data_IF_473874227103
#
_entry.id   IF_473874227103
#
_cell.length_a   1.000
_cell.length_b   1.000
_cell.length_c   1.000
_cell.angle_alpha   90.00
_cell.angle_beta   90.00
_cell.angle_gamma   90.00
#
_symmetry.space_group_name_H-M   'P 1'
#
loop_
_entity.id
_entity.type
_entity.pdbx_description
1 polymer ?
#
# COMPACT_ATOMS: atom_id res chain seq x y z
N UNK A 1 30.39 -55.38 -30.14
CA UNK A 1 29.37 -54.94 -29.55
C UNK A 1 29.19 -54.11 -28.03
N UNK A 2 30.31 -54.28 -27.01
CA UNK A 2 30.79 -53.73 -25.88
C UNK A 2 30.98 -52.36 -26.03
N UNK A 3 32.03 -51.90 -27.80
CA UNK A 3 32.45 -50.46 -27.90
C UNK A 3 31.35 -49.70 -28.48
N UNK A 4 30.04 -50.33 -29.33
CA UNK A 4 29.04 -49.51 -29.48
C UNK A 4 28.41 -48.92 -28.17
N UNK A 5 27.98 -49.69 -27.17
CA UNK A 5 27.35 -49.38 -26.29
C UNK A 5 28.47 -48.20 -25.46
N UNK A 6 29.60 -48.37 -25.18
CA UNK A 6 30.14 -47.14 -24.29
C UNK A 6 30.33 -46.06 -25.69
N UNK A 7 30.03 -46.22 -26.52
CA UNK A 7 29.66 -44.65 -27.45
C UNK A 7 28.45 -44.22 -26.95
N UNK A 8 27.46 -44.97 -27.25
CA UNK A 8 25.96 -44.51 -27.24
C UNK A 8 26.04 -43.98 -25.69
N UNK A 9 26.73 -44.74 -24.64
CA UNK A 9 26.28 -44.04 -23.45
C UNK A 9 27.13 -42.47 -22.93
N UNK A 10 28.39 -43.05 -24.15
CA UNK A 10 28.75 -40.96 -23.91
C UNK A 10 28.07 -39.90 -24.38
N UNK A 11 27.48 -40.56 -25.31
CA UNK A 11 26.40 -39.79 -26.77
C UNK A 11 25.64 -38.97 -25.69
N UNK A 12 25.12 -39.72 -24.46
CA UNK A 12 23.46 -39.64 -23.75
C UNK A 12 24.04 -38.62 -22.70
N UNK A 13 25.61 -38.97 -22.34
CA UNK A 13 25.97 -38.13 -21.07
C UNK A 13 26.12 -36.75 -21.50
N UNK A 14 26.97 -36.68 -22.72
CA UNK A 14 26.98 -35.57 -23.62
C UNK A 14 25.76 -34.72 -24.07
N UNK A 15 25.09 -35.24 -24.26
CA UNK A 15 23.37 -34.30 -24.28
C UNK A 15 22.49 -34.12 -23.02
N UNK A 16 22.98 -34.74 -22.03
CA UNK A 16 22.64 -34.57 -20.49
C UNK A 16 23.20 -33.57 -20.13
N UNK A 17 24.47 -32.90 -20.86
CA UNK A 17 25.04 -31.80 -20.45
C UNK A 17 25.20 -30.35 -20.88
N UNK A 18 23.96 -30.48 -21.68
CA UNK A 18 24.05 -29.28 -22.76
C UNK A 18 22.15 -28.82 -22.25
N UNK A 19 21.38 -29.58 -21.32
CA UNK A 19 20.45 -29.30 -21.24
C UNK A 19 20.16 -28.28 -19.85
N UNK A 20 21.60 -28.29 -18.92
CA UNK A 20 21.29 -27.79 -17.57
C UNK A 20 21.40 -26.07 -17.54
N UNK A 21 21.56 -25.21 -18.87
CA UNK A 21 21.08 -24.25 -18.92
C UNK A 21 20.07 -23.45 -18.73
N UNK A 22 19.69 -23.41 -17.20
CA UNK A 22 18.26 -22.51 -16.95
C UNK A 22 18.68 -21.11 -16.75
N UNK A 23 17.77 -21.04 -18.02
CA UNK A 23 17.91 -18.94 -17.89
C UNK A 23 17.99 -18.53 -16.95
N UNK A 24 18.54 -18.01 -16.12
CA UNK A 24 18.74 -17.06 -14.80
C UNK A 24 17.36 -15.52 -15.12
N UNK A 25 16.59 -15.16 -14.13
CA UNK A 25 15.71 -14.36 -14.08
C UNK A 25 16.55 -13.13 -14.49
N UNK A 26 16.38 -12.12 -15.42
CA UNK A 26 16.86 -11.08 -15.34
C UNK A 26 16.87 -10.35 -14.16
N UNK A 27 17.54 -9.22 -14.10
CA UNK A 27 17.66 -8.64 -12.91
C UNK A 27 16.24 -7.56 -13.17
N UNK A 28 15.87 -6.77 -11.82
CA UNK A 28 14.90 -6.31 -11.34
C UNK A 28 13.65 -7.49 -11.89
N UNK A 29 13.43 -8.63 -12.00
CA UNK A 29 12.49 -9.52 -12.10
C UNK A 29 12.27 -9.77 -10.76
N UNK A 30 10.36 -9.49 -10.38
CA UNK A 30 9.70 -9.34 -9.29
C UNK A 30 8.99 -10.66 -8.86
N UNK A 31 8.83 -11.38 -8.20
CA UNK A 31 7.71 -12.35 -8.08
C UNK A 31 7.32 -12.33 -6.38
N UNK A 32 6.12 -12.40 -6.62
CA UNK A 32 5.07 -12.44 -4.95
C UNK A 32 6.05 -13.99 -4.22
N UNK A 33 6.44 -14.24 -3.18
CA UNK A 33 6.89 -15.41 -2.97
C UNK A 33 5.60 -15.82 -1.53
N UNK A 34 5.27 -15.07 -0.76
CA UNK A 34 4.57 -14.90 0.18
C UNK A 34 3.12 -13.78 -0.01
N UNK A 35 1.96 -14.19 0.93
CA UNK A 35 0.54 -13.69 1.04
C UNK A 35 0.27 -14.18 2.32
N UNK A 36 -0.37 -12.61 3.26
CA UNK A 36 -1.28 -12.80 4.05
C UNK A 36 -2.32 -13.81 4.52
N UNK A 37 -2.99 -13.71 2.43
CA UNK A 37 -4.20 -14.71 2.06
C UNK A 37 -4.57 -14.57 0.81
N UNK A 38 -5.87 -14.83 0.31
CA UNK A 38 -6.59 -13.81 -1.08
C UNK A 38 -6.09 -12.61 -1.56
N UNK A 39 -5.58 -12.34 -2.22
CA UNK A 39 -5.24 -10.82 -2.51
C UNK A 39 -7.28 -10.16 -2.76
N UNK A 40 -7.54 -9.35 -1.84
CA UNK A 40 -8.93 -8.91 -1.87
C UNK A 40 -8.81 -7.81 -2.52
N UNK A 41 -10.07 -7.49 -3.07
CA UNK A 41 -10.54 -6.46 -4.14
C UNK A 41 -9.98 -4.97 -3.89
N UNK A 42 -10.42 -4.84 -2.55
CA UNK A 42 -9.76 -3.00 -2.18
C UNK A 42 -8.84 -2.98 -2.16
N UNK A 43 -8.28 -3.71 -2.47
CA UNK A 43 -6.64 -2.92 -3.04
C UNK A 43 -6.64 -2.29 -4.18
N UNK A 44 -7.55 -2.98 -5.41
CA UNK A 44 -7.61 -1.72 -6.74
C UNK A 44 -8.78 -0.75 -6.15
N UNK A 45 -10.20 -1.97 -5.86
CA UNK A 45 -11.11 -0.74 -5.45
C UNK A 45 -11.85 -0.68 -4.50
N UNK A 46 -11.54 0.84 -3.71
CA UNK A 46 -12.17 1.14 -2.36
C UNK A 46 -13.73 0.79 -2.46
N UNK A 47 -14.26 0.13 -1.54
CA UNK A 47 -15.89 -0.32 -1.32
C UNK A 47 -16.29 1.35 -1.06
N UNK A 48 -17.45 1.24 -1.70
CA UNK A 48 -17.81 2.36 -1.89
C UNK A 48 -18.68 2.57 -0.45
N UNK A 49 -18.94 4.07 0.18
CA UNK A 49 -19.98 4.29 1.24
C UNK A 49 -21.05 3.34 1.52
N UNK A 50 -21.37 2.40 2.16
CA UNK A 50 -22.15 1.71 2.53
C UNK A 50 -22.74 1.72 4.29
N UNK A 51 -24.15 2.06 4.39
CA UNK A 51 -24.67 1.84 6.15
C UNK A 51 -23.51 3.20 6.93
N UNK A 52 -23.27 4.68 6.61
CA UNK A 52 -22.58 5.66 7.06
C UNK A 52 -21.54 4.78 7.61
N UNK A 53 -20.60 3.80 6.96
CA UNK A 53 -19.24 4.36 6.84
C UNK A 53 -18.46 4.57 5.19
N UNK A 54 -17.19 5.16 5.57
CA UNK A 54 -16.31 5.83 5.07
C UNK A 54 -14.94 4.76 4.88
N UNK A 55 -14.45 4.34 3.88
CA UNK A 55 -13.16 3.79 3.52
C UNK A 55 -12.04 3.84 3.30
N UNK A 56 -11.13 3.97 3.99
CA UNK A 56 -9.87 4.21 3.44
C UNK A 56 -8.84 3.65 3.42
N UNK A 57 -7.99 3.79 2.22
CA UNK A 57 -6.86 2.54 1.91
C UNK A 57 -5.63 2.71 2.11
N UNK A 58 -4.69 2.35 2.71
CA UNK A 58 -3.34 2.28 3.21
C UNK A 58 -2.24 1.87 2.55
N UNK A 59 -1.50 2.09 1.98
CA UNK A 59 -0.05 1.60 0.84
C UNK A 59 1.04 1.62 1.07
N UNK A 60 1.76 0.46 1.44
CA UNK A 60 3.45 1.33 1.41
C UNK A 60 3.91 -0.39 0.56
N UNK A 61 4.54 0.47 -0.06
CA UNK A 61 5.09 -0.64 -1.10
C UNK A 61 6.76 -0.99 -0.64
N UNK A 62 7.62 -1.73 -0.81
CA UNK A 62 8.65 -1.74 -1.01
C UNK A 62 9.41 -1.72 0.40
N UNK A 63 8.49 -2.22 1.38
CA UNK A 63 9.06 -1.88 3.26
C UNK A 63 10.39 -3.23 3.12
N UNK A 64 10.96 -2.43 3.85
CA UNK A 64 12.34 -3.34 4.12
C UNK A 64 11.65 -4.58 5.53
N UNK A 65 10.70 -4.35 6.35
CA UNK A 65 10.19 -6.06 7.12
C UNK A 65 8.46 -4.81 7.39
N UNK A 66 7.70 -6.12 7.83
CA UNK A 66 6.61 -6.22 7.58
C UNK A 66 5.67 -5.42 8.67
N UNK A 67 6.63 -4.81 9.72
CA UNK A 67 5.81 -4.01 10.71
C UNK A 67 5.91 -2.71 10.27
N UNK A 68 7.17 -2.42 9.96
CA UNK A 68 7.19 -1.23 9.42
C UNK A 68 6.40 -0.62 7.91
N UNK A 69 6.62 -1.65 7.18
CA UNK A 69 5.45 -1.57 6.17
C UNK A 69 3.94 -1.30 6.67
N UNK A 70 3.66 -2.09 7.31
CA UNK A 70 2.18 -2.03 8.23
C UNK A 70 2.15 -0.88 9.02
N UNK A 71 2.69 -0.07 9.45
CA UNK A 71 2.88 1.08 10.10
C UNK A 71 2.68 2.31 8.90
N UNK A 72 3.50 2.32 8.16
CA UNK A 72 3.65 3.05 7.26
C UNK A 72 2.36 2.83 6.55
N UNK A 73 1.48 1.76 6.19
CA UNK A 73 0.43 1.90 5.35
C UNK A 73 -0.77 2.50 6.42
N UNK A 74 -0.43 2.35 7.40
CA UNK A 74 -1.21 2.99 8.48
C UNK A 74 -1.39 4.34 8.79
N UNK A 75 -0.49 5.15 8.53
CA UNK A 75 0.15 6.26 8.26
C UNK A 75 -0.12 7.09 7.19
N UNK A 76 -0.25 6.07 6.16
CA UNK A 76 -0.81 6.65 4.44
C UNK A 76 -2.15 6.69 4.70
N UNK A 77 -3.02 5.67 5.72
CA UNK A 77 -4.62 5.78 5.73
C UNK A 77 -4.67 6.73 6.12
N UNK A 78 -4.23 6.82 7.46
CA UNK A 78 -4.57 8.05 8.37
C UNK A 78 -4.35 9.64 7.56
N UNK A 79 -3.61 10.41 6.74
CA UNK A 79 -3.11 11.07 6.35
C UNK A 79 -4.12 11.16 5.49
N UNK A 80 -4.62 10.45 4.47
CA UNK A 80 -5.95 10.66 3.90
C UNK A 80 -7.24 10.81 4.50
N UNK A 81 -7.61 10.41 5.45
CA UNK A 81 -8.68 11.06 6.76
C UNK A 81 -8.40 11.95 6.93
N UNK A 82 -7.22 12.76 7.04
CA UNK A 82 -6.88 14.16 7.40
C UNK A 82 -7.31 14.92 6.27
N UNK A 83 -6.62 14.71 5.26
CA UNK A 83 -7.15 15.24 3.85
C UNK A 83 -8.17 15.31 3.85
N UNK A 84 -8.93 14.70 3.86
CA UNK A 84 -10.15 14.63 3.96
C UNK A 84 -11.20 16.01 4.22
N UNK A 85 -10.47 15.71 5.71
CA UNK A 85 -11.52 16.35 6.90
C UNK A 85 -10.77 18.05 6.44
N UNK A 86 -9.65 18.48 6.12
CA UNK A 86 -9.30 19.24 5.57
C UNK A 86 -9.88 20.27 4.44
N UNK A 87 -10.37 19.21 3.73
CA UNK A 87 -10.73 19.28 2.46
C UNK A 87 -12.45 20.32 2.62
N UNK A 88 -12.93 19.04 3.55
CA UNK A 88 -14.69 19.24 3.94
C UNK A 88 -14.51 20.66 4.28
N UNK A 89 -13.59 20.59 5.77
CA UNK A 89 -14.10 22.03 6.27
C UNK A 89 -13.46 23.12 5.50
N UNK A 90 -12.40 23.31 4.77
CA UNK A 90 -12.16 24.60 4.29
C UNK A 90 -13.44 24.65 2.72
N UNK A 91 -13.89 23.57 2.09
CA UNK A 91 -14.75 24.28 1.58
C UNK A 91 -16.34 24.95 2.55
N UNK A 92 -16.47 24.18 3.52
CA UNK A 92 -17.70 24.60 4.86
C UNK A 92 -17.20 26.08 5.44
N UNK A 93 -15.86 26.34 5.45
CA UNK A 93 -15.21 27.80 5.90
C UNK A 93 -15.65 28.71 4.75
N UNK A 94 -15.37 28.88 3.45
CA UNK A 94 -15.67 29.54 2.39
C UNK A 94 -16.67 29.63 2.11
N UNK A 95 -17.51 28.49 2.59
CA UNK A 95 -19.24 28.94 2.02
C UNK A 95 -19.67 29.74 3.35
N UNK A 96 -19.67 29.41 4.25
CA UNK A 96 -19.66 30.57 5.77
C UNK A 96 -19.26 31.77 5.31
N UNK A 97 -17.83 32.20 4.95
CA UNK A 97 -17.15 33.10 5.12
C UNK A 97 -18.07 34.00 3.73
N UNK A 98 -18.22 33.20 2.73
CA UNK A 98 -19.01 34.42 1.77
C UNK A 98 -20.71 34.52 2.27
N UNK A 99 -21.30 33.73 2.75
CA UNK A 99 -22.68 33.92 3.19
C UNK A 99 -22.60 34.88 4.12
N UNK A 100 -21.59 35.42 5.52
CA UNK A 100 -21.53 36.39 6.38
C UNK A 100 -20.62 37.01 6.33
N UNK A 101 -20.11 37.85 4.63
CA UNK A 101 -19.51 39.33 4.54
C UNK A 101 -18.27 38.91 4.79
N UNK A 102 -17.65 38.04 5.45
CA UNK A 102 -16.39 37.58 6.10
C UNK A 102 -15.25 38.01 5.84
N UNK A 103 -14.23 38.92 5.33
CA UNK A 103 -12.90 39.21 5.01
C UNK A 103 -11.99 38.15 4.84
N UNK A 104 -11.27 38.47 3.69
CA UNK A 104 -10.19 36.80 3.23
C UNK A 104 -9.20 37.38 4.30
N UNK A 105 -8.84 38.27 4.44
CA UNK A 105 -7.43 39.00 4.84
C UNK A 105 -7.57 39.15 6.12
N UNK A 106 -8.43 38.41 7.11
CA UNK A 106 -8.36 38.62 8.57
C UNK A 106 -7.35 37.37 9.05
N UNK A 107 -6.49 37.44 9.72
CA UNK A 107 -5.19 36.98 10.02
C UNK A 107 -5.64 36.31 11.28
N UNK A 108 -6.85 36.87 12.23
CA UNK A 108 -6.90 36.13 13.46
C UNK A 108 -7.81 35.08 13.10
N UNK A 109 -9.10 35.12 11.55
CA UNK A 109 -9.89 33.77 11.45
C UNK A 109 -9.14 32.75 10.77
N UNK A 110 -7.86 32.99 10.04
CA UNK A 110 -7.08 32.27 9.76
C UNK A 110 -6.60 31.27 10.15
N UNK A 111 -6.11 32.15 11.93
CA UNK A 111 -5.16 30.68 12.61
C UNK A 111 -6.20 30.15 13.95
N UNK A 112 -7.49 30.66 13.79
CA UNK A 112 -8.25 29.83 14.93
C UNK A 112 -8.71 28.88 13.87
N UNK A 113 -9.16 29.16 12.58
CA UNK A 113 -9.91 27.95 12.05
C UNK A 113 -8.72 26.59 11.61
N UNK A 114 -7.69 26.95 11.35
CA UNK A 114 -6.83 26.36 10.92
C UNK A 114 -6.14 25.21 12.46
N UNK A 115 -6.07 26.01 13.27
CA UNK A 115 -6.07 25.09 13.99
C UNK A 115 -7.10 24.20 15.00
N UNK A 116 -8.69 24.95 15.16
CA UNK A 116 -9.38 23.68 14.49
C UNK A 116 -9.69 22.94 13.50
N UNK A 117 -9.14 23.00 12.85
CA UNK A 117 -9.03 21.68 11.71
C UNK A 117 -7.99 20.89 12.17
N UNK A 118 -6.99 20.75 12.60
CA UNK A 118 -5.81 20.73 13.14
C UNK A 118 -6.58 19.25 14.30
N UNK A 119 -7.06 20.30 15.36
CA UNK A 119 -7.58 19.43 16.29
C UNK A 119 -9.08 18.23 15.36
N UNK A 120 -9.44 18.75 14.76
CA UNK A 120 -10.77 18.18 14.07
C UNK A 120 -10.35 16.60 13.17
N UNK A 121 -8.96 17.20 12.80
CA UNK A 121 -8.27 15.87 11.72
C UNK A 121 -7.82 15.11 12.98
N UNK A 122 -6.98 15.58 13.77
CA UNK A 122 -6.36 14.51 15.01
C UNK A 122 -7.97 13.55 15.64
N UNK A 123 -8.82 13.99 15.94
CA UNK A 123 -10.10 13.52 16.77
C UNK A 123 -10.67 12.42 15.24
N UNK A 124 -10.71 12.69 14.27
CA UNK A 124 -11.33 11.96 12.99
C UNK A 124 -10.06 10.90 13.39
N UNK A 125 -8.86 10.95 13.18
CA UNK A 125 -7.92 9.82 12.40
C UNK A 125 -7.88 9.26 13.87
N UNK A 126 -7.90 9.18 15.37
CA UNK A 126 -8.35 8.66 16.35
C UNK A 126 -9.63 7.84 16.08
N UNK A 127 -10.64 8.03 15.36
CA UNK A 127 -11.64 6.93 14.85
C UNK A 127 -11.79 6.45 14.40
N UNK A 128 -10.91 6.30 13.38
CA UNK A 128 -10.51 5.42 12.32
C UNK A 128 -10.25 3.83 13.27
N UNK A 129 -10.96 2.95 12.33
CA UNK A 129 -10.79 1.97 12.91
C UNK A 129 -9.91 0.44 11.61
N UNK A 130 -9.16 -0.32 12.29
CA UNK A 130 -8.43 -1.28 11.23
C UNK A 130 -9.59 -2.06 11.02
N UNK A 131 -10.10 -2.70 9.57
CA UNK A 131 -11.42 -3.15 8.86
C UNK A 131 -10.38 -5.17 8.58
N UNK A 132 -9.50 -4.17 7.72
CA UNK A 132 -8.59 -5.68 7.08
C UNK A 132 -7.25 -5.26 6.48
N UNK A 133 -6.36 -6.00 6.89
CA UNK A 133 -4.72 -6.24 6.51
C UNK A 133 -4.53 -7.32 5.00
N UNK A 134 -3.50 -6.63 4.53
CA UNK A 134 -3.26 -8.01 3.41
C UNK A 134 -1.67 -6.86 3.17
N UNK A 135 -1.01 -8.39 3.06
CA UNK A 135 0.33 -8.42 2.29
C UNK A 135 1.26 -9.09 1.66
N UNK A 136 2.03 -8.73 0.69
CA UNK A 136 2.59 -9.81 -0.33
C UNK A 136 4.22 -9.53 0.23
N UNK A 137 5.08 -10.32 0.50
CA UNK A 137 6.46 -10.11 0.47
C UNK A 137 7.19 -10.53 -1.11
N UNK A 138 7.99 -9.95 -1.65
CA UNK A 138 8.06 -10.31 -2.83
C UNK A 138 9.39 -10.23 -3.06
N UNK A 139 10.19 -11.25 -3.62
CA UNK A 139 11.51 -11.50 -4.31
C UNK A 139 11.50 -10.67 -5.13
N UNK A 140 12.81 -9.99 -5.50
CA UNK A 140 13.46 -9.19 -6.43
C UNK A 140 14.87 -9.48 -6.94
N UNK A 141 15.33 -10.00 -8.28
CA UNK A 141 16.66 -9.96 -8.65
C UNK A 141 17.46 -9.40 -8.22
N UNK A 142 18.05 -8.94 -8.08
CA UNK A 142 19.20 -8.24 -7.72
C UNK A 142 20.78 -8.32 -8.37
N UNK A 143 21.57 -7.79 -8.17
CA UNK A 143 23.07 -7.73 -8.48
C UNK A 143 23.79 -8.99 -7.57
N UNK A 144 23.73 -8.76 -6.65
CA UNK A 144 24.16 -9.39 -5.66
C UNK A 144 23.59 -10.52 -5.27
N UNK A 145 22.43 -10.71 -5.95
CA UNK A 145 21.53 -11.88 -5.87
C UNK A 145 20.09 -11.59 -5.51
N UNK A 146 19.24 -12.15 -4.49
CA UNK A 146 17.87 -12.11 -4.49
C UNK A 146 17.95 -10.96 -3.07
N UNK A 147 16.60 -10.03 -2.96
CA UNK A 147 16.17 -9.05 -1.79
C UNK A 147 14.68 -9.47 -2.11
N UNK A 148 14.40 -9.43 -0.29
CA UNK A 148 13.38 -8.82 -0.02
C UNK A 148 12.42 -8.16 0.21
N UNK A 149 11.33 -7.41 0.19
CA UNK A 149 10.58 -6.56 0.46
C UNK A 149 9.28 -7.05 0.64
N UNK A 150 8.27 -6.43 1.42
CA UNK A 150 6.89 -6.02 1.30
C UNK A 150 6.04 -5.26 1.00
N UNK A 151 5.39 -5.39 0.04
CA UNK A 151 4.14 -4.65 -0.12
C UNK A 151 3.21 -4.82 1.09
N UNK A 152 2.41 -3.91 1.38
CA UNK A 152 1.67 -3.54 2.19
C UNK A 152 0.39 -2.99 2.05
N UNK A 153 -0.76 -3.62 2.32
CA UNK A 153 -2.56 -2.76 2.48
C UNK A 153 -2.87 -2.91 3.57
N UNK A 154 -3.64 -1.86 3.96
CA UNK A 154 -4.48 -1.45 5.41
C UNK A 154 -6.41 -0.91 4.66
N UNK A 155 -7.02 -1.63 4.98
CA UNK A 155 -8.56 -0.94 4.93
C UNK A 155 -8.72 -0.31 6.12
N UNK A 156 -8.88 0.97 5.97
CA UNK A 156 -9.36 1.32 7.53
C UNK A 156 -11.05 2.25 7.23
N UNK A 157 -11.79 1.89 8.48
CA UNK A 157 -12.99 2.62 7.83
C UNK A 157 -13.46 3.78 9.50
N UNK A 158 -14.07 5.04 9.37
CA UNK A 158 -14.48 5.36 9.96
C UNK A 158 -16.37 5.80 9.82
N UNK A 159 -17.38 5.60 11.16
CA UNK A 159 -18.02 5.77 11.21
C UNK A 159 -19.10 7.48 10.95
N UNK A 160 -19.42 7.37 10.24
CA UNK A 160 -19.97 9.07 10.03
C UNK A 160 -20.75 9.53 10.96
N UNK A 161 -21.16 8.38 12.07
CA UNK A 161 -21.76 9.00 13.50
C UNK A 161 -21.01 9.54 14.99
N UNK A 162 -19.59 8.78 14.25
CA UNK A 162 -18.61 8.80 15.12
C UNK A 162 -17.32 10.17 15.39
#
# INVERSE_FOLDING_TARGET
MKKVLILLILLLVSVGLIVGCAKRPPIGTQKVVETSGSRPDWITVIPTAKKGMMFFRGIKTRAPNLDGGLTDSRMHAARQVAEMVETKAHVDYENARLEYGIPRDDKDVGTVIRDGLIMLSEAMVQGVKEKEIYYEKVSEVVPEGVTYFYSCYILMTISEQD
#
